data_IF_844975320221
#
_entry.id   IF_844975320221
#
_cell.length_a   1.000
_cell.length_b   1.000
_cell.length_c   1.000
_cell.angle_alpha   90.00
_cell.angle_beta   90.00
_cell.angle_gamma   90.00
#
_symmetry.space_group_name_H-M   'P 1'
#
loop_
_entity.id
_entity.type
_entity.pdbx_description
1 polymer ?
#
# COMPACT_ATOMS: atom_id res chain seq x y z
N UNK A 1 3.35 -11.20 -20.32
CA UNK A 1 2.76 -12.03 -19.11
C UNK A 1 1.95 -12.78 -19.45
N UNK A 2 1.45 -13.32 -20.76
CA UNK A 2 0.76 -14.75 -21.29
C UNK A 2 1.58 -15.44 -22.23
N UNK A 3 2.84 -15.05 -22.15
CA UNK A 3 3.75 -16.16 -23.53
C UNK A 3 2.98 -15.68 -24.65
N UNK A 4 2.41 -14.71 -25.31
CA UNK A 4 1.85 -14.76 -26.61
C UNK A 4 2.86 -13.88 -27.41
N UNK A 5 2.22 -13.51 -28.76
CA UNK A 5 3.39 -12.76 -29.77
C UNK A 5 4.97 -13.41 -29.56
N UNK A 6 5.37 -12.47 -30.02
CA UNK A 6 7.18 -12.72 -30.08
C UNK A 6 7.79 -13.65 -28.89
N UNK A 7 7.30 -13.60 -27.52
CA UNK A 7 7.57 -15.36 -26.66
C UNK A 7 6.84 -16.14 -27.48
N UNK A 8 5.82 -16.46 -27.94
CA UNK A 8 5.17 -17.39 -28.35
C UNK A 8 5.74 -17.53 -29.81
N UNK A 9 6.43 -17.05 -30.39
CA UNK A 9 7.14 -17.30 -31.67
C UNK A 9 8.65 -17.66 -31.27
N UNK A 10 8.67 -17.44 -30.57
CA UNK A 10 10.28 -17.64 -30.12
C UNK A 10 10.57 -18.67 -29.41
N UNK A 11 9.42 -19.59 -28.53
CA UNK A 11 9.22 -20.53 -28.13
C UNK A 11 8.59 -21.59 -29.34
N UNK A 12 7.87 -21.31 -29.95
CA UNK A 12 7.89 -21.87 -31.29
C UNK A 12 8.97 -22.40 -32.33
N UNK A 13 9.53 -21.50 -32.40
CA UNK A 13 11.24 -21.02 -33.08
C UNK A 13 11.74 -22.27 -32.86
N UNK A 14 11.99 -22.52 -31.48
CA UNK A 14 12.96 -23.27 -30.27
C UNK A 14 12.86 -24.76 -30.70
N UNK A 15 11.40 -24.89 -30.50
CA UNK A 15 10.91 -26.54 -30.81
C UNK A 15 11.51 -26.79 -31.77
N UNK A 16 10.35 -26.23 -33.45
CA UNK A 16 10.84 -26.38 -34.98
C UNK A 16 12.32 -26.32 -34.54
N UNK A 17 13.12 -26.01 -34.48
CA UNK A 17 14.87 -25.95 -34.68
C UNK A 17 15.67 -27.44 -33.94
N UNK A 18 14.73 -27.95 -33.05
CA UNK A 18 15.22 -28.90 -32.11
C UNK A 18 16.30 -28.76 -31.33
N UNK A 19 16.70 -27.57 -31.12
CA UNK A 19 18.17 -27.38 -30.59
C UNK A 19 18.61 -27.48 -29.06
N UNK A 20 17.37 -28.07 -28.79
CA UNK A 20 17.12 -27.68 -27.61
C UNK A 20 15.84 -29.18 -27.11
N UNK A 21 16.89 -29.58 -26.01
CA UNK A 21 15.43 -31.26 -25.48
C UNK A 21 14.18 -30.34 -25.50
N UNK A 22 13.03 -31.12 -25.28
CA UNK A 22 11.84 -30.53 -25.22
C UNK A 22 11.30 -29.97 -23.84
N UNK A 23 12.18 -31.26 -23.14
CA UNK A 23 11.78 -30.87 -20.92
C UNK A 23 12.53 -29.45 -21.19
N UNK A 24 13.13 -29.29 -22.01
CA UNK A 24 14.65 -28.03 -21.42
C UNK A 24 13.36 -26.61 -22.16
N UNK A 25 12.54 -26.98 -23.34
CA UNK A 25 11.73 -25.32 -23.75
C UNK A 25 10.39 -25.63 -22.79
N UNK A 26 9.82 -26.82 -22.56
CA UNK A 26 9.06 -26.91 -21.45
C UNK A 26 9.03 -26.25 -20.34
N UNK A 27 10.30 -26.33 -19.77
CA UNK A 27 11.17 -26.04 -18.06
C UNK A 27 11.22 -24.68 -18.28
N UNK A 28 11.49 -24.00 -19.56
CA UNK A 28 11.36 -22.06 -19.84
C UNK A 28 10.24 -21.80 -19.91
N UNK A 29 9.24 -22.58 -20.44
CA UNK A 29 8.04 -22.21 -20.65
C UNK A 29 7.18 -21.50 -19.19
N UNK A 30 7.53 -22.78 -18.55
CA UNK A 30 7.43 -23.21 -16.94
C UNK A 30 7.74 -21.90 -16.22
N UNK A 31 9.39 -21.54 -15.98
CA UNK A 31 9.60 -20.73 -15.49
C UNK A 31 9.55 -19.45 -15.90
N UNK A 32 9.16 -18.99 -17.08
CA UNK A 32 8.79 -17.58 -17.90
C UNK A 32 7.31 -17.43 -17.52
N UNK A 33 6.54 -18.04 -17.36
CA UNK A 33 5.06 -18.48 -16.93
C UNK A 33 4.98 -17.52 -15.40
N UNK A 34 5.98 -18.28 -14.67
CA UNK A 34 6.21 -17.78 -13.15
C UNK A 34 6.63 -16.50 -12.99
N UNK A 35 7.62 -16.05 -13.96
CA UNK A 35 8.13 -14.66 -13.82
C UNK A 35 7.26 -13.98 -14.44
N UNK A 36 6.64 -13.97 -15.40
CA UNK A 36 5.69 -13.15 -15.61
C UNK A 36 4.32 -13.03 -15.53
N UNK A 37 4.48 -13.84 -14.73
CA UNK A 37 2.89 -13.60 -13.89
C UNK A 37 2.98 -12.96 -12.11
N UNK A 38 4.26 -12.77 -12.17
CA UNK A 38 4.54 -11.62 -10.83
C UNK A 38 4.27 -10.13 -11.45
N UNK A 39 3.69 -9.79 -10.58
CA UNK A 39 3.47 -7.66 -10.47
C UNK A 39 4.52 -7.17 -10.76
N UNK A 40 5.59 -7.05 -11.68
CA UNK A 40 6.31 -5.87 -11.46
C UNK A 40 6.15 -4.56 -11.43
N UNK A 41 7.01 -3.69 -11.37
CA UNK A 41 6.88 -2.36 -10.97
C UNK A 41 7.38 -1.88 -12.89
N UNK A 42 6.93 -1.16 -13.53
CA UNK A 42 6.72 -0.62 -15.18
C UNK A 42 8.09 0.31 -14.84
N UNK A 43 9.21 0.29 -15.43
CA UNK A 43 10.22 1.20 -15.28
C UNK A 43 10.33 1.61 -16.77
N UNK A 44 9.89 3.00 -16.99
CA UNK A 44 9.87 3.37 -18.64
C UNK A 44 11.61 2.97 -19.06
N UNK A 45 11.23 2.77 -20.56
CA UNK A 45 12.55 3.13 -21.49
C UNK A 45 13.39 3.84 -21.06
N UNK A 46 13.00 5.05 -21.28
CA UNK A 46 13.91 6.44 -21.28
C UNK A 46 14.23 6.60 -20.01
N UNK A 47 13.63 6.01 -18.81
CA UNK A 47 14.34 6.53 -17.27
C UNK A 47 15.88 5.57 -17.48
N UNK A 48 17.05 6.58 -16.85
CA UNK A 48 17.96 5.71 -16.49
C UNK A 48 18.37 5.30 -15.07
N UNK A 49 19.03 3.76 -15.11
CA UNK A 49 18.96 2.78 -14.08
C UNK A 49 18.82 3.12 -12.22
N UNK A 50 19.96 4.83 -12.27
CA UNK A 50 19.70 5.42 -10.89
C UNK A 50 18.72 5.82 -10.75
N UNK A 51 17.73 6.32 -11.85
CA UNK A 51 16.67 7.30 -11.20
C UNK A 51 15.28 5.77 -11.46
N UNK A 52 15.58 4.80 -11.54
CA UNK A 52 14.67 3.59 -11.62
C UNK A 52 15.09 3.54 -9.82
N UNK A 53 16.44 3.35 -9.36
CA UNK A 53 16.69 2.99 -8.54
C UNK A 53 16.40 3.95 -7.13
N UNK A 54 16.52 5.15 -7.33
CA UNK A 54 15.84 6.20 -6.52
C UNK A 54 14.54 5.99 -6.62
N UNK A 55 13.35 5.92 -7.14
CA UNK A 55 11.83 6.01 -7.24
C UNK A 55 11.86 4.55 -6.49
N UNK A 56 12.62 3.25 -6.64
CA UNK A 56 12.60 2.18 -5.74
C UNK A 56 12.68 2.85 -4.00
N UNK A 57 13.80 2.79 -3.88
CA UNK A 57 14.59 3.52 -2.58
C UNK A 57 13.48 4.26 -1.90
N UNK A 58 12.87 5.59 -2.56
CA UNK A 58 12.03 6.15 -1.72
C UNK A 58 10.48 5.66 -2.06
N UNK A 59 10.12 4.62 -2.62
CA UNK A 59 8.86 3.83 -2.21
C UNK A 59 9.29 2.81 -0.78
N UNK A 60 10.34 2.51 -1.39
CA UNK A 60 10.21 1.42 0.31
C UNK A 60 11.02 2.19 1.30
N UNK A 61 11.33 3.58 1.72
CA UNK A 61 11.13 4.46 2.65
C UNK A 61 10.03 5.37 2.85
N UNK A 62 9.15 5.18 2.30
CA UNK A 62 8.07 6.13 2.17
C UNK A 62 6.55 4.51 2.99
N UNK A 63 7.09 3.58 2.47
CA UNK A 63 6.38 2.49 2.73
C UNK A 63 7.15 1.71 4.25
N UNK A 64 8.28 1.69 4.84
CA UNK A 64 8.86 1.69 5.68
C UNK A 64 8.67 2.87 7.38
N UNK A 65 8.44 4.28 6.33
CA UNK A 65 7.99 5.44 7.38
C UNK A 65 6.29 4.98 7.37
N UNK A 66 5.74 4.28 6.70
CA UNK A 66 4.23 4.15 6.77
C UNK A 66 4.41 2.30 7.53
N UNK A 67 5.09 2.41 8.69
CA UNK A 67 5.32 1.19 9.56
C UNK A 67 3.18 0.98 9.80
N UNK A 68 2.94 -0.33 9.10
CA UNK A 68 1.33 -0.25 9.44
C UNK A 68 1.61 -0.74 10.92
N UNK A 69 -0.11 0.27 11.49
CA UNK A 69 -0.62 -0.20 12.69
C UNK A 69 -0.79 -1.48 12.71
N UNK A 70 -1.24 -2.35 13.68
CA UNK A 70 -1.20 -3.54 13.89
C UNK A 70 -2.42 -3.47 13.83
N UNK A 71 -3.06 -4.49 13.05
CA UNK A 71 -4.64 -4.87 12.75
C UNK A 71 -4.76 -6.41 12.63
N UNK A 72 -5.71 -7.17 12.98
CA UNK A 72 -5.84 -8.49 13.52
C UNK A 72 -5.91 -8.66 11.56
N UNK A 73 -5.48 -9.95 11.07
CA UNK A 73 -5.49 -10.36 9.68
C UNK A 73 -6.73 -11.18 9.45
N UNK A 74 -7.58 -11.65 10.68
CA UNK A 74 -8.57 -13.01 9.88
C UNK A 74 -10.26 -11.86 10.45
N UNK A 75 -10.21 -10.17 9.47
CA UNK A 75 -11.57 -9.69 9.83
C UNK A 75 -12.37 -10.18 8.47
N UNK A 76 -13.14 -10.54 7.94
CA UNK A 76 -13.81 -11.00 6.94
C UNK A 76 -14.52 -9.53 6.83
N UNK A 77 -14.83 -9.31 5.34
CA UNK A 77 -15.13 -8.19 4.86
C UNK A 77 -14.77 -6.75 5.25
N UNK A 78 -13.54 -6.55 5.79
CA UNK A 78 -12.49 -5.64 6.07
C UNK A 78 -12.26 -4.87 4.70
N UNK A 79 -11.83 -5.65 4.05
CA UNK A 79 -11.49 -4.63 2.21
C UNK A 79 -12.37 -3.97 1.74
N UNK A 80 -14.03 -4.94 1.79
CA UNK A 80 -15.13 -4.14 0.93
C UNK A 80 -15.06 -2.85 2.04
N UNK A 81 -15.38 -3.17 3.16
CA UNK A 81 -15.79 -1.58 4.06
C UNK A 81 -14.94 -0.43 3.90
N UNK A 82 -13.53 -0.93 3.99
CA UNK A 82 -12.36 0.24 3.47
C UNK A 82 -12.95 1.19 2.41
N UNK A 83 -12.93 -0.03 1.21
CA UNK A 83 -13.15 0.50 0.16
C UNK A 83 -14.33 1.61 0.16
N UNK A 84 -15.67 1.50 0.38
CA UNK A 84 -16.98 2.32 1.05
C UNK A 84 -16.26 3.36 1.59
N UNK A 85 -15.51 3.41 2.49
CA UNK A 85 -15.31 4.45 3.31
C UNK A 85 -14.00 5.43 2.05
N UNK A 86 -13.24 4.45 1.89
CA UNK A 86 -12.44 5.21 0.92
C UNK A 86 -13.17 6.14 -0.25
N UNK A 87 -14.01 5.66 -0.80
CA UNK A 87 -15.07 6.09 -1.74
C UNK A 87 -15.69 7.30 -1.03
N UNK A 88 -16.47 7.45 0.08
CA UNK A 88 -17.10 8.66 0.53
C UNK A 88 -15.76 9.92 1.25
N UNK A 89 -14.75 9.17 1.09
CA UNK A 89 -14.07 9.97 1.81
C UNK A 89 -12.71 11.13 0.32
N UNK A 90 -13.65 10.60 -0.97
CA UNK A 90 -12.84 11.10 -1.83
C UNK A 90 -11.22 11.82 -1.98
N UNK A 91 -10.62 10.63 -1.62
CA UNK A 91 -9.56 10.89 -1.23
C UNK A 91 -8.08 12.22 -1.82
N UNK A 92 -8.92 12.11 -3.13
CA UNK A 92 -8.12 13.60 -4.18
C UNK A 92 -8.36 14.97 -3.74
N UNK A 93 -9.54 15.00 -3.26
CA UNK A 93 -9.90 16.70 -3.04
C UNK A 93 -8.76 17.15 -1.83
N UNK A 94 -8.39 18.51 -1.54
CA UNK A 94 -7.57 19.24 -1.00
C UNK A 94 -8.83 19.59 0.48
N UNK A 95 -9.87 19.20 0.24
CA UNK A 95 -10.73 19.54 1.58
C UNK A 95 -10.66 18.94 2.96
N UNK A 96 -11.05 19.69 4.18
CA UNK A 96 -10.61 19.33 5.03
C UNK A 96 -12.06 18.12 5.72
N UNK A 97 -12.06 16.95 5.80
CA UNK A 97 -13.21 15.79 5.65
C UNK A 97 -12.99 15.13 7.38
N UNK A 98 -14.19 15.26 8.13
CA UNK A 98 -14.02 14.07 8.91
C UNK A 98 -14.96 12.58 8.81
N UNK A 99 -14.31 11.67 9.20
CA UNK A 99 -15.50 10.98 9.51
C UNK A 99 -15.62 10.51 10.65
N UNK A 100 -16.92 10.19 10.99
CA UNK A 100 -17.25 9.48 12.45
C UNK A 100 -17.35 8.26 12.06
N UNK A 101 -16.84 7.10 13.15
CA UNK A 101 -16.83 5.63 13.23
C UNK A 101 -17.96 5.59 14.52
N UNK A 102 -18.84 5.38 14.32
CA UNK A 102 -20.52 4.58 15.58
C UNK A 102 -20.42 3.80 15.55
N UNK A 103 -21.43 3.13 16.92
CA UNK A 103 -22.07 1.43 17.45
C UNK A 103 -21.41 1.16 18.04
N UNK A 104 -22.33 -0.20 19.00
CA UNK A 104 -21.80 -0.71 20.01
C UNK A 104 -20.12 -1.00 20.26
N UNK A 105 -20.27 -1.56 21.25
CA UNK A 105 -18.49 -1.63 21.95
C UNK A 105 -18.46 -3.02 21.61
N UNK A 106 -17.12 -3.47 20.86
CA UNK A 106 -16.39 -4.19 20.69
C UNK A 106 -16.61 -4.72 19.48
N UNK A 107 -17.58 -4.11 18.51
CA UNK A 107 -17.77 -4.20 17.19
C UNK A 107 -16.70 -3.74 16.68
N UNK A 108 -15.06 -3.26 16.54
CA UNK A 108 -13.95 -2.97 16.09
C UNK A 108 -13.96 -1.78 15.25
N UNK A 109 -14.39 -0.91 15.78
CA UNK A 109 -14.89 0.54 15.22
C UNK A 109 -13.17 0.89 15.30
N UNK A 110 -12.09 0.95 16.57
CA UNK A 110 -11.16 1.29 16.43
C UNK A 110 -9.82 0.79 15.35
N UNK A 111 -10.45 -0.90 14.80
CA UNK A 111 -9.74 -1.64 14.04
C UNK A 111 -10.24 -1.30 12.68
N UNK A 112 -10.81 -1.11 12.20
CA UNK A 112 -11.82 -0.14 10.78
C UNK A 112 -10.68 1.19 10.78
N UNK A 113 -10.88 1.99 11.58
CA UNK A 113 -9.78 3.27 11.62
C UNK A 113 -8.15 3.01 11.57
N UNK A 114 -7.60 1.86 12.16
CA UNK A 114 -6.33 1.53 12.19
C UNK A 114 -6.26 1.03 10.26
N UNK A 115 -7.08 0.23 9.88
CA UNK A 115 -7.42 -0.47 8.59
C UNK A 115 -7.16 0.71 7.65
N UNK A 116 -7.88 1.53 7.72
CA UNK A 116 -8.45 2.75 6.83
C UNK A 116 -7.26 3.65 6.97
N UNK A 117 -6.51 4.23 8.16
CA UNK A 117 -5.36 4.60 8.03
C UNK A 117 -4.14 3.96 7.72
N UNK A 118 -4.14 2.71 7.45
CA UNK A 118 -2.80 2.32 6.90
C UNK A 118 -3.03 2.34 5.36
N UNK A 119 -4.18 1.98 4.81
CA UNK A 119 -4.43 2.44 3.29
C UNK A 119 -4.46 3.99 3.17
N UNK A 120 -4.63 4.77 3.67
CA UNK A 120 -4.17 6.14 3.36
C UNK A 120 -2.82 6.77 4.10
N UNK A 121 -2.81 6.52 4.55
CA UNK A 121 -1.02 6.74 4.97
C UNK A 121 0.10 7.26 4.15
N UNK A 122 0.19 6.20 3.06
CA UNK A 122 1.32 6.29 1.99
C UNK A 122 0.45 7.74 0.80
N UNK A 123 -0.53 8.08 1.35
CA UNK A 123 -1.18 9.30 0.67
C UNK A 123 -1.03 10.80 1.15
N UNK A 124 -0.36 10.84 2.17
CA UNK A 124 -0.10 11.91 2.92
C UNK A 124 0.85 12.21 3.24
N UNK A 125 1.72 13.39 2.79
CA UNK A 125 2.77 14.00 3.75
C UNK A 125 3.25 13.81 4.89
N UNK A 126 2.15 14.50 5.87
CA UNK A 126 2.25 14.47 7.05
C UNK A 126 1.21 13.71 7.99
N UNK A 127 1.25 12.96 8.66
CA UNK A 127 0.22 12.62 9.15
C UNK A 127 0.63 12.54 10.61
N UNK A 128 -0.81 11.18 11.14
CA UNK A 128 -0.27 11.32 12.67
C UNK A 128 -2.08 10.25 13.63
N UNK A 129 -1.45 9.52 13.72
CA UNK A 129 -2.94 8.68 14.48
C UNK A 129 -2.67 8.72 15.74
N UNK A 130 -3.62 9.39 16.80
CA UNK A 130 -3.68 9.45 18.06
C UNK A 130 -4.48 8.49 18.57
N UNK A 131 -4.62 7.11 19.13
CA UNK A 131 -4.89 6.64 19.93
C UNK A 131 -5.31 6.77 21.53
N UNK A 132 -6.10 5.92 22.10
CA UNK A 132 -6.25 6.36 23.49
C UNK A 132 -7.01 7.63 24.22
N UNK A 133 -7.55 8.49 23.19
CA UNK A 133 -7.84 9.59 23.44
C UNK A 133 -8.63 9.77 25.01
N UNK A 134 -9.30 9.36 25.38
CA UNK A 134 -9.80 9.03 26.57
C UNK A 134 -9.04 8.75 27.60
N UNK A 135 -7.58 8.02 27.19
CA UNK A 135 -7.25 8.02 28.46
C UNK A 135 -5.80 9.09 28.50
N UNK A 136 -5.26 9.91 27.55
CA UNK A 136 -4.70 10.65 27.21
C UNK A 136 -4.87 12.13 27.47
N UNK A 137 -6.09 12.10 27.89
CA UNK A 137 -6.88 13.76 28.17
C UNK A 137 -7.35 13.85 29.03
N UNK A 138 -7.05 12.40 30.42
CA UNK A 138 -7.15 12.82 31.38
C UNK A 138 -6.23 13.75 32.38
N UNK A 139 -6.51 14.39 33.39
CA UNK A 139 -6.13 15.06 34.08
C UNK A 139 -6.23 16.53 33.92
N UNK A 140 -5.52 17.93 34.18
CA UNK A 140 -5.88 18.97 34.31
C UNK A 140 -4.97 19.38 32.87
N UNK A 141 -5.71 20.39 32.06
CA UNK A 141 -5.24 20.48 30.57
C UNK A 141 -5.17 19.71 29.67
N UNK A 142 -5.83 18.44 30.03
CA UNK A 142 -5.51 16.96 29.53
C UNK A 142 -5.75 17.49 27.65
N UNK A 143 -7.22 17.64 27.34
CA UNK A 143 -6.96 18.10 25.94
C UNK A 143 -6.45 19.30 24.92
N UNK A 144 -5.77 20.36 26.04
CA UNK A 144 -4.85 20.88 25.20
C UNK A 144 -3.62 20.58 25.14
N UNK A 145 -2.99 19.53 26.01
CA UNK A 145 -1.67 18.86 25.79
C UNK A 145 -1.76 17.98 24.67
N UNK A 146 -2.65 17.14 24.27
CA UNK A 146 -3.06 16.06 23.30
C UNK A 146 -3.06 17.33 22.34
N UNK A 147 -3.97 18.45 22.11
CA UNK A 147 -4.15 19.36 21.15
C UNK A 147 -2.51 19.73 20.50
N UNK A 148 -1.66 20.23 21.62
CA UNK A 148 -0.23 20.62 21.30
C UNK A 148 0.38 19.52 21.27
N UNK A 149 -0.15 18.36 21.18
CA UNK A 149 0.87 16.63 20.95
C UNK A 149 0.32 17.00 19.50
N UNK A 150 -0.31 16.58 18.91
CA UNK A 150 -1.07 16.54 17.60
C UNK A 150 -0.51 17.45 16.80
N UNK A 151 -0.13 18.59 17.01
CA UNK A 151 -0.24 19.89 16.56
C UNK A 151 1.44 20.26 15.74
N UNK A 152 2.34 19.88 16.81
CA UNK A 152 3.53 19.56 17.20
C UNK A 152 4.03 18.04 16.41
N UNK A 153 3.09 17.47 16.14
CA UNK A 153 3.52 15.96 15.29
C UNK A 153 3.54 16.38 13.75
N UNK A 154 2.09 17.53 12.94
CA UNK A 154 2.19 18.12 12.40
C UNK A 154 2.73 18.87 11.88
N UNK A 155 3.31 19.66 12.66
CA UNK A 155 4.39 20.84 12.58
C UNK A 155 5.84 20.51 12.08
N UNK A 156 5.81 19.62 12.79
CA UNK A 156 7.48 18.84 12.57
C UNK A 156 7.57 18.34 10.62
N UNK A 157 6.69 17.92 10.21
CA UNK A 157 6.66 17.77 8.88
C UNK A 157 7.66 19.17 8.06
N UNK A 158 8.64 19.24 7.29
CA UNK A 158 9.46 19.99 6.20
C UNK A 158 8.23 19.61 5.34
N UNK A 159 7.56 21.43 5.66
CA UNK A 159 7.24 22.15 4.27
C UNK A 159 7.44 22.18 3.24
#
# INVERSE_FOLDING_TARGET
RYQTGTFKDAFDTHTRKRRFVEDKIESWRRAMGKAGGIFGWYAPDEKDDQQVIQDIVKLILDLLANSPMAVASLIVGLDFRIQQLLQQLDVKSNEVKVLGLYGMGGIGKTTLAKALYNRLVAHFKVRYFVSDIRETSKGDHGLINLQNKFLGKLSSGRW
#
